data_IF_614338476034
#
_entry.id   IF_614338476034
#
_cell.length_a   1.000
_cell.length_b   1.000
_cell.length_c   1.000
_cell.angle_alpha   90.00
_cell.angle_beta   90.00
_cell.angle_gamma   90.00
#
_symmetry.space_group_name_H-M   'P 1'
#
loop_
_entity.id
_entity.type
_entity.pdbx_description
1 polymer ?
#
# COMPACT_ATOMS: atom_id res chain seq x y z
N UNK A 1 3.97 49.16 2.37
CA UNK A 1 2.31 48.37 2.19
C UNK A 1 2.54 47.14 1.35
N UNK A 2 3.39 46.85 0.26
CA UNK A 2 3.82 45.90 -0.48
C UNK A 2 4.82 44.99 0.68
N UNK A 3 5.55 45.25 1.25
CA UNK A 3 6.96 44.43 1.60
C UNK A 3 6.17 43.79 3.43
N UNK A 4 5.27 44.85 3.72
CA UNK A 4 4.32 44.06 4.89
C UNK A 4 3.39 42.85 4.44
N UNK A 5 2.94 42.93 3.57
CA UNK A 5 1.82 41.80 3.00
C UNK A 5 2.56 40.73 2.62
N UNK A 6 3.93 40.73 2.37
CA UNK A 6 4.42 39.44 1.82
C UNK A 6 5.22 39.14 3.14
N UNK A 7 5.14 39.75 4.08
CA UNK A 7 5.77 39.37 5.85
C UNK A 7 5.15 38.29 6.30
N UNK A 8 3.23 38.60 5.86
CA UNK A 8 2.92 37.84 6.48
C UNK A 8 2.04 37.11 5.88
N UNK A 9 2.14 36.77 4.50
CA UNK A 9 1.64 36.01 3.95
C UNK A 9 2.92 35.01 4.09
N UNK A 10 4.46 34.80 4.08
CA UNK A 10 5.87 34.24 4.70
C UNK A 10 5.02 33.80 6.19
N UNK A 11 4.62 34.43 6.79
CA UNK A 11 4.75 33.73 8.55
C UNK A 11 3.05 32.82 8.38
N UNK A 12 2.44 33.29 8.02
CA UNK A 12 1.30 32.48 7.61
C UNK A 12 1.33 31.56 6.91
N UNK A 13 2.49 31.78 5.80
CA UNK A 13 3.15 30.15 4.94
C UNK A 13 3.69 28.83 6.28
N UNK A 14 4.77 30.07 6.78
CA UNK A 14 5.29 28.90 8.14
C UNK A 14 4.75 28.69 9.14
N UNK A 15 3.50 29.16 9.54
CA UNK A 15 2.74 28.62 10.86
C UNK A 15 1.51 28.04 10.43
N UNK A 16 1.41 27.77 9.32
CA UNK A 16 0.37 26.41 8.23
C UNK A 16 1.35 25.67 7.91
N UNK A 17 2.45 25.50 7.64
CA UNK A 17 3.78 24.10 7.68
C UNK A 17 3.84 23.71 9.26
N UNK A 18 4.42 24.92 10.19
CA UNK A 18 4.66 24.50 11.52
C UNK A 18 3.27 23.25 11.95
N UNK A 19 2.21 24.12 11.87
CA UNK A 19 0.74 23.42 12.71
C UNK A 19 0.68 21.52 11.77
N UNK A 20 0.64 21.98 10.38
CA UNK A 20 0.33 20.54 9.40
C UNK A 20 1.58 19.58 10.21
N UNK A 21 3.01 20.34 10.28
CA UNK A 21 3.68 18.97 10.35
C UNK A 21 3.69 18.31 11.86
N UNK A 22 3.01 19.39 12.99
CA UNK A 22 2.72 18.61 14.18
C UNK A 22 1.44 17.68 13.69
N UNK A 23 0.48 17.89 13.22
CA UNK A 23 -0.57 16.84 12.46
C UNK A 23 -0.08 15.23 12.01
N UNK A 24 0.84 15.76 11.04
CA UNK A 24 1.82 14.58 10.64
C UNK A 24 2.34 13.72 11.62
N UNK A 25 2.68 14.39 12.29
CA UNK A 25 3.64 13.62 13.43
C UNK A 25 2.57 13.08 14.39
N UNK A 26 1.71 13.72 14.87
CA UNK A 26 0.69 13.09 15.69
C UNK A 26 -0.01 11.55 14.93
N UNK A 27 -0.27 11.42 13.69
CA UNK A 27 -0.45 10.83 12.76
C UNK A 27 0.46 9.75 13.33
N UNK A 28 1.59 9.87 12.65
CA UNK A 28 2.91 8.94 12.90
C UNK A 28 2.57 8.50 14.14
N UNK A 29 2.42 8.88 15.17
CA UNK A 29 2.77 7.90 16.44
C UNK A 29 1.68 7.00 16.62
N UNK A 30 0.14 7.71 15.96
CA UNK A 30 -0.42 6.75 16.16
C UNK A 30 0.04 5.22 15.49
N UNK A 31 0.30 5.95 14.25
CA UNK A 31 0.46 4.52 13.24
C UNK A 31 1.65 3.60 13.68
N UNK A 32 2.49 4.44 14.82
CA UNK A 32 3.48 3.49 15.06
C UNK A 32 3.39 2.63 16.39
N UNK A 33 1.85 3.19 17.31
CA UNK A 33 1.22 2.41 17.88
C UNK A 33 0.21 0.87 17.42
N UNK A 34 -0.25 1.23 16.11
CA UNK A 34 -1.20 0.49 15.11
C UNK A 34 -0.04 -0.71 15.04
N UNK A 35 1.05 -0.34 14.59
CA UNK A 35 2.47 -0.99 13.89
C UNK A 35 2.57 -2.16 14.95
N UNK A 36 2.74 -1.43 16.11
CA UNK A 36 3.50 -2.25 17.40
C UNK A 36 2.05 -3.38 17.65
N UNK A 37 0.86 -3.07 17.87
CA UNK A 37 -0.58 -3.83 17.73
C UNK A 37 -0.71 -4.63 16.64
N UNK A 38 0.01 -4.68 15.85
CA UNK A 38 0.13 -5.94 14.31
C UNK A 38 -0.62 -7.05 14.52
N UNK A 39 -0.12 -7.79 15.24
CA UNK A 39 -0.59 -8.66 15.66
C UNK A 39 -1.79 -9.35 16.28
N UNK A 40 -1.94 -8.94 17.09
CA UNK A 40 -3.84 -8.50 17.63
C UNK A 40 -4.38 -8.50 16.58
N UNK A 41 -4.08 -7.69 15.39
CA UNK A 41 -4.89 -7.73 14.06
C UNK A 41 -5.05 -8.74 13.00
N UNK A 42 -4.06 -9.58 12.97
CA UNK A 42 -3.71 -10.36 12.47
C UNK A 42 -4.52 -11.68 12.95
N UNK A 43 -3.96 -12.25 14.11
CA UNK A 43 -4.93 -12.60 15.11
C UNK A 43 -6.39 -12.96 14.82
N UNK A 44 -7.17 -11.86 15.02
CA UNK A 44 -8.42 -11.32 14.66
C UNK A 44 -9.12 -11.71 13.32
N UNK A 45 -8.19 -11.24 12.09
CA UNK A 45 -8.50 -11.79 10.77
C UNK A 45 -8.09 -13.37 10.50
N UNK A 46 -7.12 -14.17 11.48
CA UNK A 46 -7.17 -15.51 11.84
C UNK A 46 -8.77 -15.87 11.87
N UNK A 47 -8.56 -15.27 13.03
CA UNK A 47 -9.89 -15.70 13.29
C UNK A 47 -11.46 -16.05 12.76
N UNK A 48 -11.97 -14.59 11.90
CA UNK A 48 -12.39 -14.48 11.00
C UNK A 48 -12.90 -15.55 9.82
N UNK A 49 -11.10 -15.79 9.71
CA UNK A 49 -11.28 -16.70 8.22
C UNK A 49 -11.56 -18.47 9.18
N UNK A 50 -11.56 -18.51 10.18
CA UNK A 50 -11.46 -19.67 11.11
C UNK A 50 -12.90 -20.03 11.03
N UNK A 51 -13.76 -18.80 11.34
CA UNK A 51 -15.35 -19.18 11.59
C UNK A 51 -16.06 -19.24 10.49
N UNK A 52 -15.61 -19.32 8.98
CA UNK A 52 -15.66 -18.92 7.67
C UNK A 52 -15.66 -20.78 7.30
N UNK A 53 -14.40 -21.02 7.68
CA UNK A 53 -14.03 -22.13 7.42
C UNK A 53 -14.82 -23.35 8.52
N UNK A 54 -15.24 -22.62 9.23
CA UNK A 54 -16.09 -23.72 10.37
C UNK A 54 -17.57 -23.95 9.08
N UNK A 55 -18.06 -22.86 8.75
CA UNK A 55 -19.26 -22.86 8.16
C UNK A 55 -19.25 -23.67 6.74
N UNK A 56 -18.46 -23.73 6.30
CA UNK A 56 -17.93 -24.55 5.03
C UNK A 56 -18.55 -25.91 4.97
N UNK A 57 -18.46 -26.80 6.56
CA UNK A 57 -19.17 -28.08 5.96
C UNK A 57 -20.56 -28.17 6.12
N UNK A 58 -21.10 -26.91 6.81
CA UNK A 58 -22.71 -27.17 6.90
C UNK A 58 -23.01 -26.72 5.53
N UNK A 59 -22.55 -26.48 4.16
CA UNK A 59 -22.44 -26.19 3.22
C UNK A 59 -23.25 -27.07 1.80
N UNK A 60 -25.07 -27.25 1.43
CA UNK A 60 -25.18 -28.44 0.98
C UNK A 60 -25.32 -28.28 -0.28
N UNK A 61 -25.07 -27.02 -1.14
CA UNK A 61 -25.47 -26.54 -2.02
C UNK A 61 -23.78 -26.48 -3.07
N UNK A 62 -23.56 -26.37 -4.53
CA UNK A 62 -22.88 -26.01 -4.88
C UNK A 62 -22.46 -24.23 -4.73
N UNK A 63 -23.64 -24.32 -5.26
CA UNK A 63 -24.09 -22.22 -4.68
C UNK A 63 -23.43 -21.83 -3.65
N UNK A 64 -23.68 -22.16 -2.54
CA UNK A 64 -23.72 -21.97 -1.36
C UNK A 64 -22.01 -22.34 -0.74
N UNK A 65 -21.98 -23.01 -1.32
CA UNK A 65 -20.16 -23.80 -1.64
C UNK A 65 -18.97 -22.32 -1.90
N UNK A 66 -19.42 -22.36 -3.33
CA UNK A 66 -19.47 -21.09 -3.90
C UNK A 66 -19.40 -19.81 -3.64
N UNK A 67 -20.28 -19.43 -2.99
CA UNK A 67 -20.32 -18.43 -2.13
C UNK A 67 -19.25 -18.25 -0.84
N UNK A 68 -19.55 -18.58 -0.15
CA UNK A 68 -18.72 -18.80 0.91
C UNK A 68 -17.11 -18.80 0.52
N UNK A 69 -16.66 -19.64 -0.30
CA UNK A 69 -15.38 -19.73 -0.75
C UNK A 69 -15.23 -18.27 -1.38
N UNK A 70 -16.09 -17.52 -1.74
CA UNK A 70 -15.50 -16.15 -2.48
C UNK A 70 -15.27 -15.40 -1.21
N UNK A 71 -16.55 -15.85 -0.06
CA UNK A 71 -15.89 -14.51 1.07
C UNK A 71 -14.69 -15.19 1.93
N UNK A 72 -14.03 -16.72 2.01
CA UNK A 72 -13.32 -16.78 2.15
C UNK A 72 -11.93 -16.07 1.29
N UNK A 73 -11.74 -16.37 -0.09
CA UNK A 73 -11.11 -15.68 -1.00
C UNK A 73 -11.21 -14.11 -0.75
N UNK A 74 -12.23 -13.41 -0.26
CA UNK A 74 -11.91 -12.08 -0.10
C UNK A 74 -11.16 -11.58 0.72
N UNK A 75 -10.88 -12.79 2.29
CA UNK A 75 -10.26 -12.29 3.11
C UNK A 75 -8.82 -12.76 2.80
N UNK A 76 -8.54 -13.38 2.27
CA UNK A 76 -6.95 -14.15 1.72
C UNK A 76 -6.32 -13.58 0.41
N UNK A 77 -7.40 -12.80 -0.23
CA UNK A 77 -6.80 -12.37 -1.74
C UNK A 77 -5.16 -11.34 -0.98
N UNK A 78 -6.00 -10.08 0.04
CA UNK A 78 -4.81 -9.41 0.45
C UNK A 78 -3.96 -10.02 1.63
N UNK A 79 -4.01 -11.23 2.25
CA UNK A 79 -3.29 -11.44 3.40
C UNK A 79 -2.33 -12.90 3.35
N UNK A 80 -2.55 -13.68 2.31
CA UNK A 80 -1.98 -14.81 1.77
C UNK A 80 -2.47 -15.42 0.66
N UNK A 81 -1.21 -15.06 -0.35
CA UNK A 81 -1.29 -15.35 -1.60
C UNK A 81 -1.29 -17.15 -2.16
N UNK A 82 -1.13 -18.31 -1.17
CA UNK A 82 -1.31 -19.43 -2.05
C UNK A 82 -2.37 -19.95 -1.08
N UNK A 83 -3.41 -19.23 -0.01
CA UNK A 83 -4.34 -19.57 0.58
C UNK A 83 -5.68 -19.49 -0.35
N UNK A 84 -5.54 -18.24 -1.14
CA UNK A 84 -6.48 -17.50 -2.08
C UNK A 84 -6.66 -18.46 -3.30
N UNK A 85 -5.12 -18.82 -3.38
CA UNK A 85 -5.02 -19.55 -4.68
C UNK A 85 -5.69 -20.92 -4.85
N UNK A 86 -5.43 -21.56 -3.53
CA UNK A 86 -6.20 -22.46 -2.97
C UNK A 86 -7.60 -22.53 -3.22
N UNK A 87 -8.38 -21.27 -2.53
CA UNK A 87 -9.71 -21.17 -2.57
C UNK A 87 -10.64 -20.76 -3.69
N UNK A 88 -9.42 -20.09 -4.71
CA UNK A 88 -10.03 -19.89 -5.89
C UNK A 88 -10.11 -21.11 -6.69
N UNK A 89 -9.24 -21.86 -7.25
CA UNK A 89 -9.08 -23.24 -7.44
C UNK A 89 -10.41 -23.88 -7.44
N UNK A 90 -10.84 -23.95 -6.01
CA UNK A 90 -11.80 -24.68 -5.60
C UNK A 90 -12.86 -24.17 -6.53
N UNK A 91 -13.22 -23.03 -6.22
CA UNK A 91 -14.53 -22.26 -6.69
C UNK A 91 -14.77 -22.59 -8.54
N UNK A 92 -13.39 -22.34 -9.11
CA UNK A 92 -13.02 -22.76 -9.98
C UNK A 92 -13.73 -24.56 -10.49
N UNK A 93 -13.51 -24.99 -9.74
CA UNK A 93 -13.95 -26.60 -9.60
C UNK A 93 -15.38 -27.07 -9.72
N UNK A 94 -15.52 -25.87 -8.70
CA UNK A 94 -17.35 -25.86 -8.36
C UNK A 94 -17.84 -25.16 -9.36
N UNK A 95 -17.52 -24.43 -10.33
CA UNK A 95 -17.88 -23.86 -11.19
C UNK A 95 -18.11 -24.61 -12.23
N UNK A 96 -17.10 -25.60 -12.53
CA UNK A 96 -16.90 -26.45 -13.67
C UNK A 96 -17.61 -27.62 -13.78
N UNK A 97 -18.35 -28.04 -12.29
CA UNK A 97 -19.68 -28.90 -12.02
C UNK A 97 -20.55 -28.79 -11.79
N UNK A 98 -21.01 -27.16 -11.69
CA UNK A 98 -22.44 -26.18 -12.15
C UNK A 98 -22.68 -25.86 -13.67
N UNK A 99 -21.25 -26.54 -14.66
CA UNK A 99 -21.49 -25.67 -16.02
C UNK A 99 -21.89 -24.27 -15.89
N UNK A 100 -21.21 -23.63 -14.84
CA UNK A 100 -21.33 -21.60 -14.96
C UNK A 100 -20.33 -21.20 -15.32
N UNK A 101 -20.54 -21.18 -16.80
CA UNK A 101 -19.24 -20.37 -17.57
C UNK A 101 -19.04 -18.80 -16.76
N UNK A 102 -19.80 -18.04 -16.51
CA UNK A 102 -19.52 -16.88 -15.59
C UNK A 102 -18.39 -17.18 -14.37
N UNK A 103 -19.30 -18.02 -13.58
CA UNK A 103 -17.84 -18.20 -12.21
C UNK A 103 -17.32 -18.91 -12.48
N UNK A 104 -16.81 -19.88 -13.82
CA UNK A 104 -15.72 -19.90 -13.94
C UNK A 104 -14.70 -19.09 -14.52
N UNK A 105 -15.24 -18.30 -15.48
CA UNK A 105 -13.96 -16.68 -15.46
C UNK A 105 -14.08 -15.93 -14.44
N UNK A 106 -14.92 -15.59 -14.02
CA UNK A 106 -14.54 -14.78 -12.24
C UNK A 106 -13.51 -15.22 -11.83
N UNK A 107 -13.26 -16.91 -11.42
CA UNK A 107 -12.78 -17.53 -10.96
C UNK A 107 -11.22 -17.13 -11.58
N UNK A 108 -10.84 -17.65 -12.92
CA UNK A 108 -9.84 -17.72 -13.50
C UNK A 108 -8.84 -15.95 -13.47
N UNK A 109 -9.79 -15.28 -13.58
CA UNK A 109 -9.70 -13.56 -13.01
C UNK A 109 -9.55 -13.08 -11.93
N UNK A 110 -9.91 -13.66 -11.05
CA UNK A 110 -9.54 -13.81 -9.40
C UNK A 110 -8.08 -14.75 -9.23
N UNK A 111 -7.89 -15.55 -10.02
CA UNK A 111 -6.19 -16.34 -9.79
C UNK A 111 -5.22 -15.46 -10.89
N UNK A 112 -5.74 -14.63 -11.83
CA UNK A 112 -4.87 -13.54 -12.36
C UNK A 112 -4.41 -12.94 -11.61
N UNK A 113 -5.37 -12.35 -11.13
CA UNK A 113 -5.47 -11.25 -10.13
C UNK A 113 -4.26 -11.34 -9.14
N UNK A 114 -4.29 -12.57 -8.43
CA UNK A 114 -3.72 -13.23 -7.72
C UNK A 114 -2.39 -13.31 -7.53
N UNK A 115 -2.46 -13.91 -8.90
CA UNK A 115 -0.93 -13.92 -9.48
C UNK A 115 -0.25 -13.05 -9.68
N UNK A 116 -0.54 -11.57 -10.38
CA UNK A 116 0.33 -10.36 -10.66
C UNK A 116 0.33 -9.58 -9.26
N UNK A 117 -0.40 -9.88 -8.18
CA UNK A 117 0.13 -9.18 -6.73
C UNK A 117 1.06 -10.01 -6.05
N UNK A 118 1.49 -11.32 -6.57
CA UNK A 118 2.51 -12.38 -5.73
C UNK A 118 3.62 -12.72 -7.03
N UNK A 119 3.75 -11.54 -8.29
CA UNK A 119 4.87 -11.67 -9.07
C UNK A 119 5.31 -12.44 -10.13
N UNK A 120 3.98 -13.65 -9.93
CA UNK A 120 3.76 -15.16 -11.28
C UNK A 120 3.39 -14.51 -11.97
N UNK A 121 4.13 -13.50 -12.78
CA UNK A 121 3.73 -12.99 -14.17
C UNK A 121 3.05 -13.51 -15.47
N UNK A 122 4.06 -14.81 -15.58
CA UNK A 122 4.06 -15.90 -16.14
C UNK A 122 2.47 -16.20 -16.53
N UNK A 123 2.21 -16.86 -15.18
CA UNK A 123 0.91 -17.67 -15.01
C UNK A 123 -0.13 -16.94 -15.03
N UNK A 124 -0.10 -15.30 -14.62
CA UNK A 124 -0.95 -14.68 -15.08
C UNK A 124 -1.30 -14.32 -16.05
N UNK A 125 -0.55 -14.10 -17.05
CA UNK A 125 -0.69 -14.06 -18.61
C UNK A 125 -0.83 -15.29 -19.49
N UNK A 126 -1.00 -16.28 -19.10
CA UNK A 126 -1.55 -17.35 -19.68
C UNK A 126 -2.71 -17.36 -19.90
N UNK A 127 -3.41 -17.19 -18.67
CA UNK A 127 -4.85 -17.21 -17.96
C UNK A 127 -5.30 -15.94 -18.87
N UNK A 128 -4.69 -14.66 -19.10
CA UNK A 128 -5.44 -13.66 -19.83
C UNK A 128 -5.34 -13.85 -21.30
N UNK A 129 -4.44 -14.41 -21.75
CA UNK A 129 -4.29 -14.96 -23.16
C UNK A 129 -5.52 -15.93 -23.72
N UNK A 130 -5.88 -16.76 -22.37
CA UNK A 130 -6.77 -17.92 -22.54
C UNK A 130 -8.57 -17.64 -22.65
N UNK A 131 -9.06 -16.12 -22.12
CA UNK A 131 -9.67 -15.46 -22.28
C UNK A 131 -10.06 -14.60 -23.29
N UNK A 132 -10.71 -14.86 -23.59
CA UNK A 132 -11.56 -13.71 -25.28
C UNK A 132 -12.32 -12.77 -24.97
N UNK A 133 -11.56 -11.35 -24.71
CA UNK A 133 -12.29 -9.92 -23.96
C UNK A 133 -13.38 -9.74 -24.30
N UNK A 134 -13.55 -10.56 -25.55
CA UNK A 134 -14.73 -9.47 -26.74
C UNK A 134 -16.07 -10.46 -26.34
N UNK A 135 -15.77 -11.41 -25.87
CA UNK A 135 -17.40 -12.38 -25.71
C UNK A 135 -17.30 -12.07 -24.33
N UNK A 136 -17.41 -11.31 -23.27
CA UNK A 136 -17.54 -11.11 -21.76
C UNK A 136 -18.33 -10.48 -22.03
N UNK A 137 -19.29 -10.44 -20.87
CA UNK A 137 -20.25 -9.57 -20.08
C UNK A 137 -19.52 -8.00 -19.66
N UNK A 138 -20.37 -7.06 -19.57
CA UNK A 138 -19.56 -5.59 -19.10
C UNK A 138 -18.98 -5.72 -17.99
N UNK A 139 -19.43 -6.24 -17.00
CA UNK A 139 -19.00 -6.34 -15.29
C UNK A 139 -17.50 -7.02 -15.42
N UNK A 140 -17.26 -8.51 -16.26
CA UNK A 140 -16.14 -9.72 -16.38
C UNK A 140 -15.16 -9.01 -17.22
N UNK A 141 -15.59 -7.77 -18.05
CA UNK A 141 -14.58 -6.90 -19.31
C UNK A 141 -13.98 -5.64 -18.35
N UNK A 142 -14.97 -5.68 -17.48
CA UNK A 142 -14.42 -4.30 -16.81
C UNK A 142 -13.43 -5.33 -15.60
N UNK A 143 -13.14 -5.99 -15.22
CA UNK A 143 -12.61 -7.17 -14.14
C UNK A 143 -11.26 -7.47 -14.98
N UNK A 144 -11.73 -7.83 -16.08
CA UNK A 144 -10.47 -8.30 -16.90
C UNK A 144 -9.75 -6.91 -17.15
N UNK A 145 -10.23 -5.62 -17.86
CA UNK A 145 -9.43 -4.37 -17.86
C UNK A 145 -8.60 -4.23 -16.54
N UNK A 146 -9.00 -3.95 -15.09
CA UNK A 146 -8.58 -3.68 -14.06
C UNK A 146 -7.35 -4.42 -13.54
N UNK A 147 -7.84 -5.93 -14.12
CA UNK A 147 -6.80 -6.80 -14.23
C UNK A 147 -5.65 -6.69 -14.64
N UNK A 148 -5.65 -6.36 -16.16
CA UNK A 148 -4.40 -5.57 -16.99
C UNK A 148 -3.94 -4.48 -16.59
N UNK A 149 -4.76 -3.63 -15.76
CA UNK A 149 -4.22 -2.46 -15.41
C UNK A 149 -2.90 -2.68 -14.56
N UNK A 150 -3.35 -3.47 -13.24
CA UNK A 150 -2.64 -3.90 -11.88
C UNK A 150 -1.60 -4.81 -12.47
N UNK A 151 -1.87 -5.89 -13.09
CA UNK A 151 -0.45 -6.47 -13.94
C UNK A 151 0.41 -5.72 -14.07
N UNK A 152 0.23 -4.71 -15.42
CA UNK A 152 0.90 -3.89 -15.88
C UNK A 152 1.85 -3.20 -14.93
N UNK A 153 0.92 -2.40 -13.76
CA UNK A 153 1.55 -1.13 -12.62
C UNK A 153 2.67 -2.32 -12.10
N UNK A 154 2.18 -3.34 -11.50
CA UNK A 154 3.28 -4.67 -11.02
C UNK A 154 4.57 -4.57 -11.95
N UNK A 155 4.43 -4.61 -13.13
CA UNK A 155 5.19 -4.98 -14.05
C UNK A 155 6.20 -4.15 -13.86
N UNK A 156 5.79 -2.60 -14.48
CA UNK A 156 6.41 -1.25 -14.14
C UNK A 156 7.57 -1.59 -12.90
N UNK A 157 6.89 -1.71 -11.94
CA UNK A 157 7.42 -1.37 -11.10
C UNK A 157 8.51 -2.62 -10.22
N UNK A 158 8.64 -4.16 -10.60
CA UNK A 158 9.12 -4.43 -11.18
C UNK A 158 10.31 -4.58 -12.00
N UNK A 159 10.27 -4.42 -12.87
CA UNK A 159 11.69 -4.54 -14.22
C UNK A 159 12.31 -3.32 -13.85
N UNK A 160 11.35 -1.74 -13.25
CA UNK A 160 12.21 -0.67 -12.88
C UNK A 160 13.06 -0.37 -14.37
N UNK A 161 12.80 -0.37 -15.63
CA UNK A 161 13.55 -0.22 -15.92
C UNK A 161 13.01 0.68 -17.49
N UNK A 162 13.09 1.81 -18.18
CA UNK A 162 13.00 2.95 -18.71
C UNK A 162 12.63 2.17 -20.20
N UNK A 163 13.15 1.23 -20.51
CA UNK A 163 12.88 0.45 -21.91
C UNK A 163 11.52 -0.56 -21.98
N UNK A 164 11.54 -1.11 -21.17
CA UNK A 164 10.33 -1.85 -20.43
C UNK A 164 9.22 -1.17 -20.20
N UNK A 165 9.20 -0.15 -19.51
CA UNK A 165 8.33 0.37 -18.71
C UNK A 165 7.62 1.55 -19.68
N UNK A 166 7.66 1.81 -20.36
CA UNK A 166 6.88 2.96 -21.57
C UNK A 166 6.36 2.00 -22.29
N UNK A 167 6.71 0.39 -22.73
CA UNK A 167 5.73 -0.13 -23.17
C UNK A 167 4.73 -0.47 -22.51
N UNK A 168 4.55 -0.40 -21.14
CA UNK A 168 3.36 -1.60 -20.65
C UNK A 168 3.06 -0.43 -20.16
N UNK A 169 3.21 0.90 -20.11
CA UNK A 169 2.45 2.06 -19.40
C UNK A 169 1.61 2.34 -20.80
N UNK A 170 2.04 2.12 -21.90
CA UNK A 170 0.96 2.31 -23.28
C UNK A 170 0.20 0.88 -23.13
N UNK A 171 0.49 0.18 -22.51
CA UNK A 171 -0.41 -1.18 -22.70
C UNK A 171 -1.59 -0.56 -21.10
N UNK A 172 -0.83 -0.44 -20.53
CA UNK A 172 -2.07 -0.24 -19.23
C UNK A 172 -3.02 1.11 -19.65
N UNK A 173 -2.36 1.96 -20.10
CA UNK A 173 -3.70 3.19 -20.49
C UNK A 173 -4.41 2.60 -21.63
N UNK A 174 -4.52 2.08 -22.54
CA UNK A 174 -5.04 1.19 -23.60
C UNK A 174 -6.33 0.27 -22.99
N UNK A 175 -5.87 -0.83 -21.49
CA UNK A 175 -7.24 -1.07 -20.47
C UNK A 175 -7.88 -0.09 -20.06
N UNK A 176 -7.00 0.98 -19.37
CA UNK A 176 -8.12 1.52 -18.87
C UNK A 176 -8.83 2.41 -19.87
N UNK A 177 -8.41 3.07 -20.96
CA UNK A 177 -9.40 3.37 -22.20
C UNK A 177 -10.36 2.55 -22.19
N UNK A 178 -10.34 1.55 -22.51
CA UNK A 178 -11.47 0.12 -23.05
C UNK A 178 -12.55 0.11 -21.55
N UNK A 179 -11.71 0.17 -19.97
CA UNK A 179 -12.63 0.25 -19.03
C UNK A 179 -13.67 1.72 -18.96
N UNK A 180 -13.22 3.04 -19.40
CA UNK A 180 -13.52 3.78 -18.84
C UNK A 180 -14.97 3.69 -20.26
N UNK A 181 -15.11 2.66 -21.38
CA UNK A 181 -16.06 2.75 -22.16
C UNK A 181 -16.99 2.13 -21.63
N UNK A 182 -16.98 1.06 -20.87
CA UNK A 182 -17.59 0.06 -20.26
C UNK A 182 -18.79 0.51 -18.78
N UNK A 183 -17.99 1.65 -18.21
CA UNK A 183 -18.23 1.75 -16.98
C UNK A 183 -19.63 2.82 -17.18
N UNK A 184 -20.31 2.85 -16.33
CA UNK A 184 -21.65 3.92 -16.27
C UNK A 184 -20.75 5.27 -16.04
N UNK A 185 -20.75 6.40 -16.56
CA UNK A 185 -20.10 7.49 -16.52
C UNK A 185 -20.49 8.63 -15.82
N UNK A 186 -21.43 7.92 -14.39
CA UNK A 186 -21.71 9.07 -13.27
C UNK A 186 -21.25 7.79 -12.28
N UNK A 187 -20.86 6.91 -12.32
CA UNK A 187 -20.28 6.09 -11.59
C UNK A 187 -19.12 6.31 -10.83
N UNK A 188 -18.70 6.24 -9.28
CA UNK A 188 -17.39 6.14 -8.87
C UNK A 188 -16.64 5.59 -9.47
N UNK A 189 -16.51 4.18 -9.98
CA UNK A 189 -15.88 3.89 -10.92
C UNK A 189 -15.25 4.22 -11.46
N UNK A 190 -15.90 5.17 -12.55
CA UNK A 190 -15.74 5.76 -14.07
C UNK A 190 -14.78 6.73 -13.11
N UNK A 191 -15.43 7.48 -12.16
CA UNK A 191 -14.88 8.79 -11.50
C UNK A 191 -13.26 8.47 -11.31
N UNK A 192 -13.01 7.07 -10.82
CA UNK A 192 -12.03 6.70 -10.03
C UNK A 192 -11.07 7.23 -11.47
N UNK A 193 -11.33 6.68 -12.44
CA UNK A 193 -10.40 6.41 -13.87
C UNK A 193 -10.34 7.79 -14.44
N UNK A 194 -11.38 8.48 -14.86
CA UNK A 194 -11.04 9.74 -14.93
C UNK A 194 -10.17 10.44 -14.34
N UNK A 195 -10.13 10.70 -12.93
CA UNK A 195 -8.95 11.03 -11.92
C UNK A 195 -7.57 10.82 -12.30
N UNK A 196 -7.45 9.29 -12.96
CA UNK A 196 -6.13 8.95 -13.09
C UNK A 196 -5.63 9.67 -14.27
N UNK A 197 -6.62 9.58 -15.40
CA UNK A 197 -6.15 10.34 -16.47
C UNK A 197 -5.99 12.35 -16.32
N UNK A 198 -6.98 12.75 -15.63
CA UNK A 198 -6.37 13.93 -15.31
C UNK A 198 -4.94 14.19 -14.74
N UNK A 199 -5.06 13.34 -13.77
CA UNK A 199 -3.90 13.59 -13.31
C UNK A 199 -2.14 13.42 -14.57
N UNK A 200 -2.29 12.39 -15.17
CA UNK A 200 -1.51 11.99 -16.15
C UNK A 200 -1.55 13.42 -17.43
N UNK A 201 -2.84 14.09 -17.44
CA UNK A 201 -2.48 15.22 -18.15
C UNK A 201 -2.29 16.55 -17.65
N UNK A 202 -2.02 16.37 -16.44
CA UNK A 202 -1.32 17.48 -15.58
C UNK A 202 -2.43 18.30 -14.33
N UNK A 203 -3.83 17.88 -14.75
CA UNK A 203 -5.13 18.86 -14.59
C UNK A 203 -5.11 18.26 -12.63
N UNK A 204 -3.98 18.81 -11.76
CA UNK A 204 -4.10 17.54 -10.69
C UNK A 204 -5.23 18.44 -9.74
N UNK A 205 -5.81 19.97 -10.12
CA UNK A 205 -6.92 19.69 -9.15
C UNK A 205 -8.06 19.54 -9.52
N UNK A 206 -8.39 19.42 -10.84
CA UNK A 206 -9.68 18.85 -11.03
C UNK A 206 -10.02 17.14 -10.58
N UNK A 207 -8.66 16.42 -10.82
CA UNK A 207 -8.54 15.45 -10.19
C UNK A 207 -8.31 14.57 -8.42
N UNK A 208 -8.16 15.73 -8.13
CA UNK A 208 -7.91 16.07 -6.36
C UNK A 208 -9.44 16.32 -5.70
N UNK A 209 -10.49 17.14 -6.61
CA UNK A 209 -11.63 17.44 -6.15
C UNK A 209 -12.55 16.10 -6.52
N UNK A 210 -12.35 15.31 -7.47
CA UNK A 210 -12.96 14.11 -8.00
C UNK A 210 -12.34 12.78 -6.61
N UNK A 211 -11.45 12.60 -6.82
CA UNK A 211 -10.97 12.16 -5.16
C UNK A 211 -11.49 12.47 -4.43
N UNK A 212 -11.63 13.00 -3.36
CA UNK A 212 -11.49 14.29 -2.18
C UNK A 212 -13.32 13.63 -2.23
N UNK A 213 -14.20 13.81 -3.34
CA UNK A 213 -15.40 13.35 -3.39
C UNK A 213 -16.30 11.86 -2.91
N UNK A 214 -15.22 11.12 -3.86
CA UNK A 214 -15.04 9.75 -3.70
C UNK A 214 -14.74 9.00 -2.26
N UNK A 215 -13.71 9.71 -1.51
CA UNK A 215 -13.17 9.23 -0.63
C UNK A 215 -13.97 9.73 0.82
N UNK A 216 -14.51 10.85 0.47
CA UNK A 216 -15.48 11.75 1.36
C UNK A 216 -16.82 10.09 1.88
N UNK A 217 -17.22 9.58 1.08
CA UNK A 217 -17.76 8.72 0.90
C UNK A 217 -17.80 7.41 1.34
N UNK A 218 -16.48 7.26 1.62
CA UNK A 218 -15.82 5.65 2.27
C UNK A 218 -16.10 5.99 3.85
N UNK A 219 -16.14 5.10 4.23
CA UNK A 219 -16.32 4.13 5.86
C UNK A 219 -14.95 4.33 6.25
N UNK A 220 -14.30 4.97 7.52
CA UNK A 220 -13.38 5.15 7.84
C UNK A 220 -12.75 2.96 8.29
N UNK A 221 -12.06 2.65 8.38
CA UNK A 221 -11.38 1.34 8.69
C UNK A 221 -12.28 0.19 7.36
N UNK A 222 -12.15 0.71 6.31
CA UNK A 222 -12.73 -0.19 5.49
C UNK A 222 -11.86 0.20 4.41
N UNK A 223 -11.42 -1.18 3.32
CA UNK A 223 -10.16 -1.48 2.39
C UNK A 223 -10.63 -0.09 0.99
N UNK A 224 -11.81 0.09 1.20
CA UNK A 224 -12.15 1.14 0.08
C UNK A 224 -11.50 2.68 0.44
N UNK A 225 -11.70 2.72 1.74
CA UNK A 225 -11.18 4.21 2.34
C UNK A 225 -9.24 4.28 2.26
N UNK A 226 -8.58 3.01 2.48
CA UNK A 226 -7.74 2.90 2.29
C UNK A 226 -6.98 2.97 1.09
N UNK A 227 -7.62 1.91 -0.15
CA UNK A 227 -7.51 2.95 -1.43
C UNK A 227 -7.22 4.31 -1.83
N UNK A 228 -8.65 4.31 -1.45
CA UNK A 228 -8.85 5.70 -1.60
C UNK A 228 -7.84 7.05 -1.15
N UNK A 229 -7.41 6.54 0.12
CA UNK A 229 -6.61 7.48 1.01
C UNK A 229 -5.25 7.35 -0.18
N UNK A 230 -4.36 6.13 -0.54
CA UNK A 230 -3.37 5.72 -1.44
C UNK A 230 -3.83 6.59 -2.71
N UNK A 231 -5.11 6.95 -3.26
CA UNK A 231 -5.26 7.73 -4.37
C UNK A 231 -4.91 8.51 -4.46
N UNK A 232 -5.37 10.06 -3.10
CA UNK A 232 -5.40 10.93 -2.94
C UNK A 232 -3.63 11.19 -2.63
N UNK A 233 -3.07 10.64 -1.72
CA UNK A 233 -1.24 10.76 -1.59
C UNK A 233 -1.39 10.73 -2.81
N UNK A 234 -1.22 9.87 -3.80
CA UNK A 234 -0.25 9.55 -5.23
C UNK A 234 -0.92 10.90 -6.15
N UNK A 235 -2.20 11.30 -6.24
CA UNK A 235 -2.56 12.91 -6.73
C UNK A 235 -1.89 14.38 -6.11
N UNK A 236 -1.77 13.84 -4.37
CA UNK A 236 -1.19 15.24 -3.84
C UNK A 236 0.34 15.21 -4.13
N UNK A 237 0.90 14.16 -4.54
CA UNK A 237 2.35 13.90 -4.66
C UNK A 237 2.55 14.53 -5.87
N UNK A 238 1.97 14.68 -6.95
CA UNK A 238 1.88 14.89 -7.99
C UNK A 238 1.48 16.16 -8.40
N UNK A 239 0.98 16.79 -7.21
CA UNK A 239 0.84 18.47 -7.35
C UNK A 239 1.85 19.08 -6.63
N UNK A 240 2.96 18.09 -5.81
CA UNK A 240 3.81 18.71 -5.48
C UNK A 240 3.26 19.09 -3.91
N UNK A 241 2.27 18.90 -3.02
CA UNK A 241 1.57 18.54 -1.82
C UNK A 241 2.48 17.22 -1.04
N UNK A 242 3.32 17.49 -0.61
CA UNK A 242 4.28 16.57 -0.20
C UNK A 242 3.87 16.10 1.71
N UNK A 243 3.21 16.86 2.31
CA UNK A 243 2.68 17.05 3.13
C UNK A 243 1.03 16.30 3.49
N UNK A 244 0.51 16.74 2.59
CA UNK A 244 -0.68 15.87 2.25
C UNK A 244 -0.92 14.35 1.39
N UNK A 245 0.51 14.71 0.98
CA UNK A 245 0.89 12.89 0.60
C UNK A 245 1.46 12.33 1.43
N UNK A 246 2.08 12.72 2.22
CA UNK A 246 2.82 12.15 3.98
C UNK A 246 1.50 11.43 4.81
N UNK A 247 0.05 12.79 4.91
CA UNK A 247 -0.90 12.71 5.64
C UNK A 247 -1.92 11.43 5.28
N UNK A 248 -1.87 11.49 4.03
CA UNK A 248 -2.67 10.17 3.44
C UNK A 248 -2.30 8.72 3.06
N UNK A 249 -0.99 8.81 2.82
CA UNK A 249 -0.11 7.45 3.41
C UNK A 249 -0.07 7.24 4.57
N UNK A 250 0.01 7.94 5.65
CA UNK A 250 -0.13 7.45 7.02
C UNK A 250 -1.66 6.57 7.05
N UNK A 251 -2.50 7.11 6.82
CA UNK A 251 -4.02 6.68 6.57
C UNK A 251 -3.95 6.06 5.87
N UNK A 252 -3.77 5.37 4.97
CA UNK A 252 -3.67 4.57 4.31
C UNK A 252 -2.95 3.13 4.74
N UNK A 253 -1.76 3.32 5.45
CA UNK A 253 -1.03 2.28 5.84
C UNK A 253 -1.36 1.79 7.39
N UNK A 254 -2.05 2.77 8.07
CA UNK A 254 -3.13 2.58 9.43
C UNK A 254 -3.91 1.62 9.05
N UNK A 255 -5.03 2.22 8.15
CA UNK A 255 -6.19 1.27 7.88
C UNK A 255 -5.46 -0.40 7.52
N UNK A 256 -4.88 -0.31 6.51
CA UNK A 256 -4.31 -1.56 5.81
C UNK A 256 -3.54 -2.10 6.99
N UNK A 257 -3.08 -1.87 7.65
CA UNK A 257 -2.81 -2.26 9.28
C UNK A 257 -3.42 -2.99 9.77
N UNK A 258 -4.68 -2.24 10.39
CA UNK A 258 -5.57 -2.75 10.99
C UNK A 258 -6.38 -3.99 10.48
N UNK A 259 -6.67 -3.53 8.81
CA UNK A 259 -7.09 -4.94 8.58
C UNK A 259 -6.58 -6.23 8.17
N UNK A 260 -5.18 -6.12 8.59
CA UNK A 260 -4.27 -7.31 8.55
C UNK A 260 -4.08 -7.36 7.06
N UNK A 261 -3.67 -6.17 6.14
CA UNK A 261 -3.61 -6.60 4.43
C UNK A 261 -1.69 -5.90 4.74
N UNK A 262 -1.22 -7.54 4.04
CA UNK A 262 -0.26 -7.40 3.91
C UNK A 262 0.60 -7.37 3.03
N UNK A 263 -0.34 -6.81 1.51
CA UNK A 263 -0.21 -6.42 0.28
C UNK A 263 -0.13 -4.94 0.83
N UNK A 264 0.56 -4.18 1.88
CA UNK A 264 0.48 -2.84 2.33
C UNK A 264 1.04 -2.17 1.31
N UNK A 265 0.87 -1.60 -0.02
CA UNK A 265 2.21 -0.70 -0.82
C UNK A 265 2.30 0.46 -0.12
N UNK A 266 0.92 1.32 0.84
CA UNK A 266 1.23 2.72 1.75
C UNK A 266 2.58 2.37 2.84
N UNK A 267 2.33 1.33 2.91
CA UNK A 267 3.92 1.06 4.56
C UNK A 267 4.81 1.36 3.98
N UNK A 268 5.20 0.94 2.63
CA UNK A 268 6.67 0.44 2.14
C UNK A 268 6.83 1.74 1.18
N UNK A 269 5.82 2.72 0.84
CA UNK A 269 5.65 3.89 0.17
C UNK A 269 6.44 5.00 1.26
N UNK A 270 5.50 5.14 2.66
CA UNK A 270 5.76 6.23 3.46
C UNK A 270 7.45 5.69 3.95
N UNK A 271 7.87 4.47 4.31
CA UNK A 271 9.08 4.21 4.83
C UNK A 271 10.43 4.54 3.95
N UNK A 272 9.96 4.84 2.71
CA UNK A 272 10.97 5.70 1.40
C UNK A 272 10.58 7.14 1.82
N UNK A 273 9.35 7.73 1.78
CA UNK A 273 9.56 8.73 1.90
C UNK A 273 10.13 9.03 3.42
N UNK A 274 9.71 8.79 4.70
CA UNK A 274 10.24 9.30 6.07
C UNK A 274 12.23 8.64 5.48
N UNK A 275 12.39 8.24 4.86
CA UNK A 275 13.83 7.73 4.48
C UNK A 275 14.55 9.20 4.01
N UNK A 276 13.70 9.74 2.92
CA UNK A 276 13.98 10.42 2.08
C UNK A 276 14.14 12.00 3.50
N UNK A 277 13.23 12.01 3.60
CA UNK A 277 13.21 12.81 4.83
C UNK A 277 13.56 13.28 6.08
N UNK A 278 14.58 12.28 6.63
CA UNK A 278 15.47 12.17 7.71
C UNK A 278 15.07 11.80 8.99
N UNK A 279 13.86 10.68 8.75
CA UNK A 279 13.31 9.85 9.94
C UNK A 279 13.99 8.54 9.67
N UNK A 280 14.94 8.08 10.01
CA UNK A 280 15.85 6.76 9.81
C UNK A 280 15.10 5.74 10.51
N UNK A 281 14.99 6.46 11.75
CA UNK A 281 14.48 5.37 12.82
C UNK A 281 13.20 4.48 12.56
N UNK A 282 11.99 5.50 11.84
CA UNK A 282 10.95 4.61 11.37
C UNK A 282 11.22 4.26 9.86
N UNK A 283 11.96 5.28 9.40
CA UNK A 283 12.06 4.23 8.06
C UNK A 283 12.55 2.94 7.86
N UNK A 284 13.07 2.46 8.86
CA UNK A 284 13.86 1.78 9.13
C UNK A 284 12.98 0.10 9.73
N UNK A 285 12.35 0.97 11.02
CA UNK A 285 10.80 0.21 11.48
C UNK A 285 9.77 -0.22 10.45
N UNK A 286 9.40 0.92 9.58
CA UNK A 286 8.40 0.34 8.46
C UNK A 286 8.81 -0.30 7.31
N UNK A 287 9.95 -0.20 6.84
CA UNK A 287 10.53 -1.13 6.10
C UNK A 287 11.01 -3.10 6.38
N UNK A 288 11.31 -2.53 7.65
CA UNK A 288 10.93 -4.28 8.15
C UNK A 288 10.19 -4.89 8.15
N UNK A 289 8.89 -4.27 8.78
CA UNK A 289 7.52 -4.59 8.63
C UNK A 289 6.96 -4.99 7.36
N UNK A 290 7.27 -3.90 6.01
CA UNK A 290 6.39 -4.24 4.71
C UNK A 290 7.31 -5.23 4.62
N UNK A 291 8.43 -5.57 4.78
CA UNK A 291 9.06 -7.04 3.99
C UNK A 291 8.78 -8.08 5.29
N UNK A 292 8.18 -7.92 6.04
CA UNK A 292 7.67 -9.42 6.67
C UNK A 292 6.45 -9.42 6.40
N UNK A 293 5.61 -8.45 5.89
CA UNK A 293 4.28 -8.82 5.39
C UNK A 293 4.46 -8.91 3.84
N UNK A 294 5.25 -8.76 3.41
CA UNK A 294 5.60 -8.94 1.79
C UNK A 294 6.41 -11.11 2.07
N UNK A 295 7.15 -11.02 3.08
CA UNK A 295 7.36 -12.45 2.85
C UNK A 295 6.11 -13.17 3.28
N UNK A 296 4.92 -13.19 4.19
CA UNK A 296 4.46 -13.69 4.80
C UNK A 296 2.97 -13.75 3.93
N UNK A 297 2.68 -13.03 2.97
CA UNK A 297 1.88 -13.03 1.74
C UNK A 297 2.11 -13.74 0.29
N UNK A 298 3.71 -14.18 0.50
CA UNK A 298 4.48 -15.03 -0.32
C UNK A 298 4.35 -13.92 -1.87
N UNK A 299 4.84 -12.73 -1.37
CA UNK A 299 4.61 -11.46 -2.61
C UNK A 299 6.47 -11.90 -3.45
N UNK A 300 6.48 -12.46 -4.65
CA UNK A 300 7.73 -12.25 -5.04
C UNK A 300 8.18 -11.17 -5.47
N UNK A 301 7.34 -10.60 -5.96
CA UNK A 301 7.56 -9.06 -6.69
C UNK A 301 7.50 -8.33 -5.50
N UNK A 302 6.88 -8.29 -4.62
CA UNK A 302 7.05 -7.38 -3.24
C UNK A 302 8.61 -7.24 -2.94
N UNK A 303 8.82 -8.11 -2.68
CA UNK A 303 10.46 -8.95 -1.81
C UNK A 303 11.16 -8.38 -2.92
N UNK A 304 11.35 -8.34 -4.17
CA UNK A 304 12.31 -8.07 -5.27
C UNK A 304 12.31 -6.01 -4.99
N UNK A 305 11.23 -5.82 -4.72
CA UNK A 305 11.16 -4.32 -4.67
C UNK A 305 11.52 -4.00 -3.61
N UNK A 306 11.16 -4.77 -2.50
CA UNK A 306 11.76 -4.06 -1.10
C UNK A 306 13.60 -4.44 -0.90
N UNK A 307 13.69 -5.46 -1.58
CA UNK A 307 15.09 -5.86 -1.63
C UNK A 307 16.31 -4.94 -2.31
N UNK A 308 15.67 -3.63 -2.99
CA UNK A 308 16.57 -2.41 -3.53
C UNK A 308 16.83 -1.62 -2.68
N UNK A 309 16.03 -1.07 -1.99
CA UNK A 309 15.57 0.20 -1.12
C UNK A 309 16.38 -0.62 0.12
N UNK A 310 15.39 -2.03 1.09
CA UNK A 310 15.96 -2.17 2.64
C UNK A 310 17.24 -2.09 2.70
N UNK A 311 18.51 -2.43 2.22
CA UNK A 311 19.94 -2.72 2.65
C UNK A 311 20.37 -1.54 2.83
N UNK A 312 19.59 -0.15 1.73
CA UNK A 312 19.96 1.32 1.98
C UNK A 312 19.94 1.77 2.84
N UNK A 313 18.49 1.91 3.49
CA UNK A 313 18.07 2.06 4.80
C UNK A 313 18.79 1.61 5.91
N UNK A 314 18.65 -0.12 5.98
CA UNK A 314 19.06 -0.06 6.78
C UNK A 314 20.97 0.14 7.59
N UNK A 315 21.92 -0.12 6.61
CA UNK A 315 23.33 0.65 6.34
C UNK A 315 23.18 1.91 7.04
N UNK A 316 22.09 3.13 6.61
CA UNK A 316 22.36 3.93 7.05
C UNK A 316 21.67 4.40 8.78
N UNK A 317 20.65 3.21 9.11
CA UNK A 317 20.27 2.99 10.49
C UNK A 317 21.52 2.21 11.31
N UNK A 318 22.28 1.60 10.95
CA UNK A 318 23.18 1.45 11.56
C UNK A 318 24.76 1.93 11.86
N UNK A 319 24.57 2.84 10.62
CA UNK A 319 25.81 3.60 10.46
C UNK A 319 25.39 4.36 11.87
N UNK A 320 23.98 4.99 11.47
CA UNK A 320 23.67 6.33 12.95
C UNK A 320 23.69 5.76 14.28
N UNK A 321 23.12 4.76 14.51
CA UNK A 321 23.54 3.89 15.40
C UNK A 321 25.02 4.00 15.84
N UNK A 322 25.42 3.16 15.49
CA UNK A 322 27.06 3.29 15.46
C UNK A 322 27.71 4.91 16.28
N UNK A 323 27.23 5.53 15.30
CA UNK A 323 27.84 7.11 15.33
C UNK A 323 27.52 7.61 16.75
N UNK A 324 26.20 7.31 17.30
CA UNK A 324 25.51 7.45 18.38
C UNK A 324 26.00 6.81 19.27
N UNK A 325 26.59 5.63 19.45
CA UNK A 325 26.79 4.92 20.19
C UNK A 325 28.54 5.64 20.73
N UNK A 326 28.92 5.80 19.41
CA UNK A 326 30.57 6.46 19.77
C UNK A 326 30.68 7.78 20.10
N UNK A 327 29.58 8.43 19.96
CA UNK A 327 29.29 10.18 20.56
C UNK A 327 29.36 9.27 22.62
N UNK A 328 28.21 8.70 22.80
CA UNK A 328 27.91 8.48 23.63
C UNK A 328 29.13 8.15 24.47
N UNK A 329 29.83 7.40 24.51
CA UNK A 329 31.28 6.34 24.91
C UNK A 329 32.54 8.02 24.82
N UNK A 330 32.25 8.89 24.19
CA UNK A 330 33.37 10.15 24.10
C UNK A 330 32.57 10.78 25.35
N UNK A 331 30.81 11.15 25.68
CA UNK A 331 30.55 11.82 26.84
C UNK A 331 30.92 10.95 28.14
N UNK A 332 31.07 9.54 28.32
CA UNK A 332 31.21 8.90 29.33
C UNK A 332 32.59 9.17 29.56
N UNK A 333 33.87 9.14 28.59
CA UNK A 333 35.12 9.50 29.13
C UNK A 333 35.37 10.48 29.39
N UNK A 334 34.42 11.75 28.99
CA UNK A 334 35.00 13.32 29.46
C UNK A 334 34.14 13.45 30.39
N UNK A 335 33.10 12.72 30.87
CA UNK A 335 32.06 12.88 32.44
C UNK A 335 33.43 12.34 33.28
N UNK A 336 33.55 11.41 33.15
CA UNK A 336 34.65 10.40 33.95
C UNK A 336 35.63 11.08 33.99
N UNK A 337 36.38 11.65 33.27
CA UNK A 337 37.90 12.58 33.23
C UNK A 337 37.80 14.01 34.05
N UNK A 338 36.26 14.24 33.75
CA UNK A 338 35.92 15.72 34.65
C UNK A 338 35.46 15.67 36.48
N UNK A 339 35.04 14.30 36.77
CA UNK A 339 35.00 13.61 37.96
C UNK A 339 35.96 13.10 38.65
N UNK A 340 37.59 12.76 37.72
CA UNK A 340 38.25 12.66 38.74
C UNK A 340 39.07 13.75 38.88
N UNK A 341 39.33 15.06 37.71
CA UNK A 341 39.60 16.19 37.84
C UNK A 341 39.11 17.09 39.20
N UNK A 342 38.15 16.79 39.55
CA UNK A 342 37.40 17.62 40.76
C UNK A 342 37.46 16.70 41.30
N UNK A 343 37.76 15.46 41.82
CA UNK A 343 38.16 14.76 42.66
C UNK A 343 39.75 15.27 43.59
N UNK A 344 40.56 15.33 42.26
CA UNK A 344 41.75 15.61 42.77
C UNK A 344 42.09 17.22 43.37
N UNK A 345 41.50 18.03 42.64
CA UNK A 345 41.15 19.59 42.88
C UNK A 345 40.46 19.67 44.74
N UNK A 346 39.61 18.76 44.94
CA UNK A 346 39.15 18.61 45.99
C UNK A 346 40.41 17.96 47.33
N UNK A 347 40.92 17.22 47.11
CA UNK A 347 42.14 16.54 47.60
C UNK A 347 42.98 17.49 47.66
N UNK A 348 43.37 18.14 47.20
CA UNK A 348 44.68 19.19 46.94
C UNK A 348 44.14 21.29 47.38
N UNK A 349 42.95 20.63 47.59
CA UNK A 349 42.59 21.55 48.44
C UNK A 349 42.40 21.56 49.54
N UNK A 350 42.18 20.81 50.50
CA UNK A 350 42.34 19.84 51.81
C UNK A 350 43.75 19.60 52.25
#
# INVERSE_FOLDING_TARGET
>A
MKHTLCFITILLGSLLNLYANNENDSLLKVLDKVISERLVYTEKKEATIKELKAKKKEQKTLDDMYRLNSEIISQYSTFVCDSAEQYINENIEIAQKMGNNTYLLEGRLQLAFVYSLSGLFVQATDIFKSIKCDTLPDYLKALYCWNHIRYYENLIKYTDDARFSSEYMVQKEAYRDTVMTILYDQSDEYFKEKAVKLQDEGKFSEALEILIKIYDKQQPETHGYAMMAMGLSRAYKLSGNLELEEKYLILAAMTDTKLAVKENEALLTLAVNLYHKGDIDRAYNYIKVALSDAIFYNSRFKNTVIARIHPIIESTYLYRLEKQKQNLRFYILLTSLLVVALALALYFTY
#
